data_IF_525836922476
#
_entry.id   IF_525836922476
#
_cell.length_a   1.000
_cell.length_b   1.000
_cell.length_c   1.000
_cell.angle_alpha   90.00
_cell.angle_beta   90.00
_cell.angle_gamma   90.00
#
_symmetry.space_group_name_H-M   'P 1'
#
loop_
_entity.id
_entity.type
_entity.pdbx_description
1 polymer ?
#
# COMPACT_ATOMS: atom_id res chain seq x y z
N UNK A 1 14.40 -0.79 21.92
CA UNK A 1 14.86 -2.37 22.09
C UNK A 1 14.28 -3.26 21.31
N UNK A 2 14.38 -3.21 19.85
CA UNK A 2 13.92 -4.43 19.36
C UNK A 2 14.66 -4.75 17.64
N UNK A 3 16.02 -5.64 17.72
CA UNK A 3 17.42 -5.89 17.38
C UNK A 3 16.87 -7.28 16.65
N UNK A 4 15.90 -8.37 16.57
CA UNK A 4 15.73 -9.12 16.19
C UNK A 4 15.72 -9.43 14.68
N UNK A 5 15.84 -8.78 14.02
CA UNK A 5 15.68 -8.84 12.65
C UNK A 5 14.63 -9.05 11.59
N UNK A 6 13.26 -8.71 12.63
CA UNK A 6 12.08 -8.90 12.23
C UNK A 6 11.82 -7.61 11.17
N UNK A 7 12.29 -6.41 11.41
CA UNK A 7 12.31 -5.59 10.13
C UNK A 7 12.74 -5.69 9.12
N UNK A 8 14.04 -5.95 9.59
CA UNK A 8 14.99 -6.25 7.62
C UNK A 8 14.63 -7.64 7.04
N UNK A 9 13.88 -8.87 8.09
CA UNK A 9 12.65 -9.93 7.48
C UNK A 9 11.98 -9.22 6.29
N UNK A 10 10.95 -8.70 7.14
CA UNK A 10 10.10 -7.77 6.80
C UNK A 10 10.24 -6.56 5.27
N UNK A 11 11.05 -5.98 5.44
CA UNK A 11 11.95 -5.67 4.47
C UNK A 11 12.35 -6.78 3.20
N UNK A 12 12.97 -7.56 3.52
CA UNK A 12 13.29 -8.49 2.17
C UNK A 12 12.10 -9.18 1.51
N UNK A 13 10.80 -9.43 2.34
CA UNK A 13 9.26 -9.91 2.00
C UNK A 13 8.67 -9.43 1.19
N UNK A 14 8.90 -7.82 1.44
CA UNK A 14 8.12 -6.88 0.66
C UNK A 14 8.86 -6.04 -0.56
N UNK A 15 10.25 -6.80 -0.74
CA UNK A 15 11.34 -6.15 -1.83
C UNK A 15 11.87 -5.00 -1.61
N UNK A 16 11.78 -4.34 0.06
CA UNK A 16 12.79 -2.97 0.38
C UNK A 16 13.99 -3.09 0.37
N UNK A 17 14.30 -4.41 0.59
CA UNK A 17 15.96 -4.54 1.27
C UNK A 17 16.30 -5.51 -0.08
N UNK A 18 17.75 -5.77 -0.05
CA UNK A 18 18.34 -7.26 -0.70
C UNK A 18 19.03 -7.93 -0.06
N UNK A 19 18.96 -9.04 -0.04
CA UNK A 19 19.29 -10.37 0.95
C UNK A 19 21.03 -10.30 1.11
N UNK A 20 21.85 -10.47 1.95
CA UNK A 20 23.13 -10.58 2.01
C UNK A 20 23.85 -11.88 1.47
N UNK A 21 22.59 -13.01 0.90
CA UNK A 21 23.31 -14.28 1.09
C UNK A 21 21.76 -15.15 1.32
N UNK A 22 22.15 -16.72 1.19
CA UNK A 22 20.61 -17.57 1.29
C UNK A 22 19.82 -17.29 0.06
N UNK A 23 18.73 -18.24 0.31
CA UNK A 23 16.75 -18.33 -0.60
C UNK A 23 16.14 -17.52 -0.03
N UNK A 24 15.37 -16.83 -0.23
CA UNK A 24 13.67 -16.20 0.34
C UNK A 24 12.83 -16.58 -0.85
N UNK A 25 11.76 -17.20 -0.97
CA UNK A 25 10.41 -17.22 -1.54
C UNK A 25 9.59 -16.40 -0.87
N UNK A 26 8.79 -15.93 -1.39
CA UNK A 26 7.56 -15.78 -1.10
C UNK A 26 6.39 -15.88 -2.44
N UNK A 27 4.98 -16.20 -1.86
CA UNK A 27 4.62 -16.94 -2.59
C UNK A 27 4.82 -17.70 -4.23
N UNK A 28 6.09 -18.97 -3.84
CA UNK A 28 6.73 -19.38 -4.93
C UNK A 28 7.66 -18.37 -6.32
N UNK A 29 8.07 -16.96 -5.26
CA UNK A 29 8.82 -16.03 -6.34
C UNK A 29 9.83 -15.50 -5.35
N UNK A 30 11.00 -14.78 -6.20
CA UNK A 30 12.17 -14.04 -5.80
C UNK A 30 11.75 -12.96 -5.61
N UNK A 31 12.00 -12.25 -4.02
CA UNK A 31 11.86 -10.99 -3.88
C UNK A 31 12.85 -10.25 -4.28
N UNK A 32 13.93 -10.58 -4.98
CA UNK A 32 14.87 -9.55 -5.57
C UNK A 32 14.69 -9.32 -7.18
N UNK A 33 13.95 -10.26 -7.38
CA UNK A 33 13.93 -10.75 -9.12
C UNK A 33 12.17 -10.42 -9.41
N UNK A 34 11.08 -10.70 -8.73
CA UNK A 34 9.83 -10.64 -8.79
C UNK A 34 9.12 -9.75 -7.76
N UNK A 35 9.65 -8.71 -7.48
CA UNK A 35 9.08 -7.81 -6.34
C UNK A 35 8.26 -7.26 -6.53
N UNK A 36 7.75 -6.49 -7.80
CA UNK A 36 6.48 -5.94 -8.50
C UNK A 36 5.36 -7.11 -8.00
N UNK A 37 5.59 -8.88 -8.80
CA UNK A 37 4.23 -9.04 -8.74
C UNK A 37 4.26 -10.09 -7.49
N UNK A 38 5.03 -9.90 -6.50
CA UNK A 38 5.15 -10.03 -5.03
C UNK A 38 4.23 -9.10 -4.20
N UNK A 39 5.04 -7.64 -4.59
CA UNK A 39 3.87 -6.59 -3.93
C UNK A 39 2.25 -6.32 -4.43
N UNK A 40 2.14 -7.01 -5.51
CA UNK A 40 1.06 -6.90 -5.96
C UNK A 40 0.11 -8.47 -5.52
N UNK A 41 0.73 -8.98 -4.92
CA UNK A 41 -0.13 -9.94 -3.46
C UNK A 41 0.35 -9.73 -2.14
N UNK A 42 0.97 -8.73 -1.55
CA UNK A 42 0.45 -8.33 -0.73
C UNK A 42 0.11 -7.03 -0.03
N UNK A 43 -0.95 -7.06 1.01
CA UNK A 43 -1.48 -6.27 1.58
C UNK A 43 -0.18 -5.71 2.25
N UNK A 44 0.69 -4.67 1.80
CA UNK A 44 1.53 -3.92 2.60
C UNK A 44 0.97 -2.48 3.12
N UNK A 45 0.43 -2.88 4.31
CA UNK A 45 0.03 -1.86 5.09
C UNK A 45 1.69 -1.18 5.30
N UNK A 46 2.00 -0.44 5.14
CA UNK A 46 3.10 0.38 5.53
C UNK A 46 3.04 0.77 6.82
N UNK A 47 4.01 0.26 8.06
CA UNK A 47 3.74 0.81 8.92
C UNK A 47 3.70 2.34 9.06
N UNK A 48 2.43 2.97 10.02
CA UNK A 48 2.64 4.63 10.12
C UNK A 48 2.49 5.29 8.49
N UNK A 49 0.74 6.01 8.61
CA UNK A 49 0.30 7.33 8.68
C UNK A 49 1.27 7.76 7.15
N UNK A 50 1.75 7.11 5.93
CA UNK A 50 1.99 7.68 4.97
C UNK A 50 1.23 8.63 3.51
N UNK A 51 0.15 9.22 4.25
CA UNK A 51 -0.53 10.03 3.65
C UNK A 51 0.31 11.40 2.91
N UNK A 52 0.97 11.27 1.75
CA UNK A 52 1.46 12.85 1.19
C UNK A 52 0.81 13.89 1.51
N UNK A 53 1.20 14.91 2.35
CA UNK A 53 0.39 16.36 2.83
C UNK A 53 -0.16 17.19 1.66
N UNK A 54 1.19 16.85 0.33
CA UNK A 54 1.02 17.39 -1.00
C UNK A 54 0.61 17.05 -1.73
N UNK A 55 -0.63 15.99 -1.61
CA UNK A 55 -1.41 15.48 -2.65
C UNK A 55 -2.95 15.75 -1.83
N UNK A 56 -4.04 15.56 -3.00
CA UNK A 56 -5.10 15.18 -2.81
C UNK A 56 -5.46 13.58 -2.43
N UNK A 57 -6.39 13.28 -2.06
CA UNK A 57 -6.99 11.57 -1.83
C UNK A 57 -6.54 10.79 -2.85
N UNK A 58 -7.19 11.40 -4.50
CA UNK A 58 -6.94 10.72 -5.63
C UNK A 58 -5.52 10.48 -5.42
N UNK A 59 -4.67 11.59 -5.80
CA UNK A 59 -3.11 11.60 -6.06
C UNK A 59 -2.70 10.53 -5.13
N UNK A 60 -2.76 10.43 -3.48
CA UNK A 60 -2.41 9.57 -2.56
C UNK A 60 -2.38 8.19 -3.74
N UNK A 61 -3.68 8.48 -3.65
CA UNK A 61 -3.92 6.96 -4.25
C UNK A 61 -3.41 6.31 -5.38
N UNK A 62 -3.24 7.19 -6.24
CA UNK A 62 -2.22 6.81 -7.82
C UNK A 62 -0.61 6.34 -6.94
N UNK A 63 -0.70 7.27 -6.73
CA UNK A 63 1.22 7.43 -6.09
C UNK A 63 1.77 6.01 -5.48
N UNK A 64 -0.01 5.92 -4.55
CA UNK A 64 0.43 4.06 -4.01
C UNK A 64 -0.31 3.29 -4.67
N UNK A 65 -0.84 3.34 -5.79
CA UNK A 65 -1.16 2.32 -7.09
C UNK A 65 0.36 2.05 -7.89
N UNK A 66 0.58 3.46 -8.42
CA UNK A 66 2.06 2.84 -8.89
C UNK A 66 3.06 2.62 -8.30
N UNK A 67 3.62 2.99 -6.82
CA UNK A 67 4.25 2.17 -5.93
C UNK A 67 4.23 0.58 -6.32
N UNK A 68 3.61 0.36 -5.81
CA UNK A 68 2.95 -0.98 -5.71
C UNK A 68 2.77 -2.14 -7.33
N UNK A 69 2.76 -1.60 -8.50
CA UNK A 69 2.62 -1.95 -9.30
C UNK A 69 0.87 -1.98 -9.86
N UNK A 70 0.05 -1.45 -9.03
CA UNK A 70 -1.41 -1.37 -9.37
C UNK A 70 -1.94 -0.56 -10.00
N UNK A 71 -2.54 -0.37 -11.24
CA UNK A 71 -2.61 0.73 -12.64
C UNK A 71 -3.78 0.28 -13.04
N UNK A 72 -4.68 1.56 -13.81
CA UNK A 72 -5.28 0.90 -14.96
C UNK A 72 -6.48 1.00 -14.19
N UNK A 73 -7.55 0.33 -14.83
CA UNK A 73 -9.63 0.67 -15.14
C UNK A 73 -9.52 -0.41 -14.35
N UNK A 74 -9.18 -1.13 -13.52
CA UNK A 74 -9.73 -2.00 -12.56
C UNK A 74 -9.19 -1.55 -10.84
N UNK A 75 -7.64 -0.89 -10.79
CA UNK A 75 -7.71 0.13 -9.99
C UNK A 75 -8.27 0.85 -9.46
N UNK A 76 -8.65 1.72 -10.62
CA UNK A 76 -9.36 2.93 -10.40
C UNK A 76 -10.66 2.64 -10.02
N UNK A 77 -11.51 1.57 -10.33
CA UNK A 77 -12.74 1.14 -10.53
C UNK A 77 -12.76 0.83 -8.82
N UNK A 78 -11.70 -0.58 -8.03
CA UNK A 78 -11.56 -0.43 -6.64
C UNK A 78 -11.06 0.78 -6.00
N UNK A 79 -10.44 1.61 -6.36
CA UNK A 79 -10.38 3.13 -5.27
C UNK A 79 -12.21 3.57 -4.88
N UNK A 80 -12.76 3.94 -6.50
CA UNK A 80 -13.60 4.63 -6.12
C UNK A 80 -14.97 3.87 -5.25
N UNK A 81 -14.97 2.24 -5.60
CA UNK A 81 -16.16 1.10 -4.70
C UNK A 81 -15.43 1.50 -3.07
N UNK A 82 -14.26 1.26 -2.72
CA UNK A 82 -13.92 1.42 -1.38
C UNK A 82 -14.09 3.21 -0.74
N UNK A 83 -13.77 4.35 -1.39
CA UNK A 83 -13.81 5.50 -0.88
C UNK A 83 -15.22 5.91 -0.81
N UNK A 84 -16.35 4.96 -2.04
CA UNK A 84 -17.98 4.92 -1.58
C UNK A 84 -18.00 4.37 -0.11
N UNK A 85 -17.83 3.23 0.02
CA UNK A 85 -17.86 1.72 1.23
C UNK A 85 -17.29 3.14 2.04
N UNK A 86 -16.41 4.04 2.60
CA UNK A 86 -15.80 4.69 3.57
C UNK A 86 -16.39 5.79 3.89
N UNK A 87 -17.79 6.13 2.44
CA UNK A 87 -17.92 7.75 2.57
C UNK A 87 -16.69 8.71 2.77
N UNK A 88 -15.88 7.94 1.40
CA UNK A 88 -15.23 9.53 1.17
C UNK A 88 -15.10 10.12 -0.45
N UNK A 89 -15.98 9.85 -1.02
CA UNK A 89 -16.15 9.59 -2.89
C UNK A 89 -16.55 11.23 -3.25
N UNK A 90 -16.65 12.35 -2.03
CA UNK A 90 -16.52 13.93 -2.39
C UNK A 90 -15.49 14.30 -1.86
N UNK A 91 -14.38 13.46 -1.17
CA UNK A 91 -13.46 13.88 -1.11
C UNK A 91 -12.49 13.75 -2.16
N UNK A 92 -12.41 13.02 -3.21
CA UNK A 92 -11.16 12.56 -3.92
C UNK A 92 -10.44 13.72 -4.47
N UNK A 93 -10.71 14.68 -4.65
CA UNK A 93 -9.66 15.92 -4.80
C UNK A 93 -9.64 17.06 -3.47
N UNK A 94 -10.06 16.54 -2.60
CA UNK A 94 -9.82 17.37 -1.40
C UNK A 94 -8.27 16.83 -0.81
N UNK A 95 -7.51 18.30 -0.27
CA UNK A 95 -5.86 17.96 0.09
C UNK A 95 -6.21 17.31 1.23
N UNK A 96 -5.16 16.38 1.84
CA UNK A 96 -5.08 15.49 2.51
C UNK A 96 -5.20 16.19 4.05
N UNK A 97 -4.26 17.65 3.87
CA UNK A 97 -4.27 18.45 5.08
C UNK A 97 -5.42 19.11 5.56
N UNK A 98 -6.61 18.63 4.26
CA UNK A 98 -7.91 19.39 5.27
C UNK A 98 -8.89 18.23 5.48
N UNK A 99 -8.44 16.90 5.61
CA UNK A 99 -9.14 15.89 5.85
C UNK A 99 -9.32 15.33 7.34
N UNK A 100 -10.14 15.76 7.96
CA UNK A 100 -10.58 15.05 9.60
C UNK A 100 -9.27 13.79 10.02
N UNK A 101 -8.75 13.58 11.40
CA UNK A 101 -8.05 12.30 11.49
C UNK A 101 -9.29 11.20 11.40
N UNK A 102 -10.26 10.63 11.57
CA UNK A 102 -10.87 9.67 10.85
C UNK A 102 -11.10 9.82 9.96
N UNK A 103 -11.42 10.89 8.53
CA UNK A 103 -11.29 10.69 7.69
C UNK A 103 -9.90 10.02 7.04
N UNK A 104 -8.74 10.69 7.70
CA UNK A 104 -7.35 10.46 7.36
C UNK A 104 -7.37 8.49 7.43
N UNK A 105 -7.92 8.39 8.64
CA UNK A 105 -7.84 6.55 8.78
C UNK A 105 -8.74 5.96 7.81
N UNK A 106 -9.82 6.15 7.69
CA UNK A 106 -10.36 5.97 6.56
C UNK A 106 -10.00 5.49 5.01
N UNK A 107 -9.10 6.80 4.89
CA UNK A 107 -8.21 6.67 3.49
C UNK A 107 -7.41 5.49 3.93
N UNK A 108 -6.26 5.73 5.06
CA UNK A 108 -5.55 4.72 4.98
C UNK A 108 -5.86 3.30 5.21
N UNK A 109 -7.36 2.75 5.43
CA UNK A 109 -8.16 1.67 4.81
C UNK A 109 -8.29 1.62 3.50
N UNK A 110 -8.60 2.14 2.70
CA UNK A 110 -8.79 2.23 2.01
C UNK A 110 -7.36 1.85 0.85
N UNK A 111 -6.62 2.34 1.11
CA UNK A 111 -4.90 2.00 0.72
C UNK A 111 -4.79 0.92 1.67
N UNK A 112 -5.13 0.11 2.46
CA UNK A 112 -4.72 -1.23 2.90
C UNK A 112 -5.66 -2.24 1.42
N UNK A 113 -7.17 -1.76 1.66
CA UNK A 113 -7.88 -2.93 1.16
C UNK A 113 -7.75 -2.89 -0.53
N UNK A 114 -7.06 -1.55 -1.29
CA UNK A 114 -6.92 -1.75 -3.28
C UNK A 114 -6.30 -2.74 -3.42
N UNK A 115 -5.54 -3.60 -2.72
CA UNK A 115 -4.56 -4.41 -3.06
C UNK A 115 -5.52 -5.84 -3.00
N UNK A 116 -6.35 -6.05 -2.85
CA UNK A 116 -7.33 -7.43 -2.50
C UNK A 116 -6.33 -8.32 -1.94
N UNK A 117 -5.86 -8.09 -0.39
CA UNK A 117 -4.97 -8.94 0.20
C UNK A 117 -5.39 -10.33 0.76
N UNK A 118 -5.14 -11.47 0.46
CA UNK A 118 -5.60 -12.72 0.87
C UNK A 118 -5.29 -12.95 2.34
N UNK A 119 -4.41 -11.58 3.03
CA UNK A 119 -3.92 -11.98 4.17
C UNK A 119 -4.35 -10.44 4.61
N UNK A 120 -5.17 -10.20 5.76
CA UNK A 120 -4.19 -8.93 7.01
C UNK A 120 -3.47 -8.88 8.04
#
# INVERSE_FOLDING_TARGET
>A
PNGAGKTTLFKLIVSMARRSGGSLSVFGLDPERDGVAIKARLGVVGQEDSLDPDLDVWGNLQTYGRYFGLAGPEFTARCRELLDFLELTEKLHMPIMALSGGMKRRLAIVRALVNEPELL
#
